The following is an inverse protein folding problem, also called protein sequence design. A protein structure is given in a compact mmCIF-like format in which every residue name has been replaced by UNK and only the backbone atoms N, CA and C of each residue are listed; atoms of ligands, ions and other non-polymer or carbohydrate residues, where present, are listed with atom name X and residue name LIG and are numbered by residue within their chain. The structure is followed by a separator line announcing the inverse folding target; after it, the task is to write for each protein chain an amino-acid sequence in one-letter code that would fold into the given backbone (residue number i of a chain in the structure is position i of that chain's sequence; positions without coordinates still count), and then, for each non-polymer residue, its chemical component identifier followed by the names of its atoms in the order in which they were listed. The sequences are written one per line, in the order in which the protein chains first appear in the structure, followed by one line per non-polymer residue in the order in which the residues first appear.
data_IF_684846828098
#
_entry.id   IF_684846828098
#
_cell.length_a   1.000
_cell.length_b   1.000
_cell.length_c   1.000
_cell.angle_alpha   90.00
_cell.angle_beta   90.00
_cell.angle_gamma   90.00
#
_symmetry.space_group_name_H-M   'P 1'
#
loop_
_entity.id
_entity.type
_entity.pdbx_description
1 polymer ?
#
# COMPACT_ATOMS: atom_id res chain seq x y z
N UNK A 1 -13.51 39.42 -27.00
CA UNK A 1 -13.72 38.94 -26.19
C UNK A 1 -13.02 37.25 -26.27
N UNK A 2 -11.33 37.61 -25.88
CA UNK A 2 -11.04 36.32 -26.05
C UNK A 2 -10.12 35.64 -25.43
N UNK A 3 -9.66 36.79 -24.57
CA UNK A 3 -8.39 36.78 -23.66
C UNK A 3 -9.42 35.97 -22.19
N UNK A 4 -10.35 36.25 -21.73
CA UNK A 4 -11.49 35.55 -21.12
C UNK A 4 -11.34 33.52 -21.78
N UNK A 5 -11.47 33.45 -22.36
CA UNK A 5 -11.69 31.97 -23.16
C UNK A 5 -10.55 31.29 -22.46
N UNK A 6 -9.41 31.75 -22.87
CA UNK A 6 -7.62 31.55 -22.83
C UNK A 6 -7.48 31.41 -21.27
N UNK A 7 -8.47 32.17 -20.44
CA UNK A 7 -7.67 31.88 -19.01
C UNK A 7 -8.27 30.73 -18.75
N UNK A 8 -9.77 30.87 -18.91
CA UNK A 8 -10.61 29.35 -18.40
C UNK A 8 -10.14 28.06 -18.90
N UNK A 9 -9.58 28.45 -20.74
CA UNK A 9 -9.11 27.09 -21.20
C UNK A 9 -7.83 26.52 -19.85
N UNK A 10 -6.81 27.76 -19.71
CA UNK A 10 -5.52 27.40 -18.94
C UNK A 10 -5.59 26.98 -17.74
N UNK A 11 -6.93 27.73 -16.73
CA UNK A 11 -7.44 27.18 -15.56
C UNK A 11 -8.03 25.58 -14.94
N UNK A 12 -8.60 25.41 -16.48
CA UNK A 12 -9.11 23.87 -16.93
C UNK A 12 -7.93 22.75 -17.12
N UNK A 13 -7.14 23.09 -17.92
CA UNK A 13 -5.87 22.38 -18.30
C UNK A 13 -4.86 22.66 -16.80
N UNK A 14 -4.92 23.36 -16.23
CA UNK A 14 -4.08 22.95 -14.89
C UNK A 14 -4.56 22.61 -13.55
N UNK A 15 -5.95 22.27 -13.89
CA UNK A 15 -6.47 21.06 -12.95
C UNK A 15 -6.43 20.45 -12.88
N UNK A 16 -6.58 20.07 -14.08
CA UNK A 16 -6.20 18.44 -15.05
C UNK A 16 -5.26 18.02 -14.66
N UNK A 17 -4.41 18.63 -14.58
CA UNK A 17 -2.56 18.28 -14.38
C UNK A 17 -2.26 18.48 -12.94
N UNK A 18 -2.63 19.10 -11.92
CA UNK A 18 -2.42 18.84 -11.18
C UNK A 18 -3.73 17.62 -10.50
N UNK A 19 -4.45 17.25 -11.06
CA UNK A 19 -5.37 16.00 -10.79
C UNK A 19 -4.36 14.40 -11.29
N UNK A 20 -3.76 14.82 -12.03
CA UNK A 20 -3.15 13.59 -13.02
C UNK A 20 -2.15 13.44 -12.10
N UNK A 21 -1.45 14.42 -11.84
CA UNK A 21 0.16 14.41 -11.32
C UNK A 21 -0.07 13.73 -9.43
N UNK A 22 -1.63 14.28 -8.76
CA UNK A 22 -2.08 13.69 -7.73
C UNK A 22 -1.95 12.24 -7.94
N UNK A 23 -2.31 11.78 -8.81
CA UNK A 23 -2.81 10.34 -8.96
C UNK A 23 -1.83 9.65 -9.72
N UNK A 24 -0.68 10.02 -10.32
CA UNK A 24 -0.02 8.94 -10.67
C UNK A 24 1.27 8.98 -9.10
N UNK A 25 1.56 10.52 -8.53
CA UNK A 25 2.16 10.07 -7.21
C UNK A 25 1.53 9.19 -6.19
N UNK A 26 -0.21 9.11 -6.34
CA UNK A 26 -0.51 8.49 -5.42
C UNK A 26 -0.13 6.71 -5.73
N UNK A 27 -0.68 6.57 -7.08
CA UNK A 27 -0.09 5.25 -7.31
C UNK A 27 1.29 4.73 -7.43
N UNK A 28 2.39 5.62 -8.07
CA UNK A 28 3.44 5.50 -7.37
C UNK A 28 4.17 4.75 -5.73
N UNK A 29 3.73 5.86 -5.11
CA UNK A 29 3.70 5.43 -3.52
C UNK A 29 2.78 3.84 -3.62
N UNK A 30 1.54 3.84 -4.04
CA UNK A 30 0.62 2.82 -3.90
C UNK A 30 1.90 1.60 -3.87
N UNK A 31 2.37 0.91 -4.98
CA UNK A 31 3.16 0.36 -5.44
C UNK A 31 4.46 0.43 -4.87
N UNK A 32 5.09 1.04 -4.66
CA UNK A 32 6.51 1.54 -3.96
C UNK A 32 6.16 0.73 -2.34
N UNK A 33 4.82 0.84 -1.86
CA UNK A 33 4.37 0.80 -0.51
C UNK A 33 4.17 -1.17 -0.82
N UNK A 34 3.51 -1.10 -1.70
CA UNK A 34 3.13 -2.89 -1.81
C UNK A 34 4.46 -3.47 -1.95
N UNK A 35 5.64 -3.26 -2.56
CA UNK A 35 6.60 -4.09 -3.10
C UNK A 35 7.81 -4.03 -1.93
N UNK A 36 7.81 -2.62 -0.97
CA UNK A 36 8.19 -3.03 0.67
C UNK A 36 7.32 -4.09 1.75
N UNK A 37 5.97 -4.13 1.43
CA UNK A 37 4.99 -4.88 2.14
C UNK A 37 5.73 -6.56 1.57
N UNK A 38 5.60 -6.93 0.19
CA UNK A 38 5.94 -8.48 -0.18
C UNK A 38 7.22 -8.42 0.52
N UNK A 39 8.25 -8.30 -0.04
CA UNK A 39 9.53 -8.08 0.79
C UNK A 39 9.85 -8.16 2.03
N UNK A 40 9.29 -7.52 2.72
CA UNK A 40 8.96 -7.79 4.41
C UNK A 40 8.74 -8.92 4.25
N UNK A 41 7.51 -9.43 3.93
CA UNK A 41 6.49 -10.23 4.44
C UNK A 41 7.73 -12.15 3.95
N UNK A 42 8.13 -11.73 3.24
CA UNK A 42 9.38 -12.80 2.26
C UNK A 42 10.48 -12.77 3.51
N UNK A 43 11.28 -12.21 3.85
CA UNK A 43 12.20 -11.77 4.95
C UNK A 43 11.39 -12.68 6.23
N UNK A 44 10.12 -12.48 6.55
CA UNK A 44 9.36 -12.70 8.03
C UNK A 44 9.48 -14.55 7.67
N UNK A 45 9.43 -14.60 6.63
CA UNK A 45 9.11 -16.09 6.46
C UNK A 45 10.26 -16.55 5.87
N UNK A 46 11.17 -16.31 5.47
CA UNK A 46 12.49 -16.83 5.30
C UNK A 46 13.11 -17.23 6.90
N UNK A 47 13.39 -16.27 7.76
CA UNK A 47 13.61 -16.36 9.05
C UNK A 47 12.72 -17.14 9.94
N UNK A 48 12.08 -18.07 9.19
CA UNK A 48 10.79 -19.12 9.65
C UNK A 48 9.96 -18.37 10.82
N UNK A 49 9.50 -17.00 11.21
CA UNK A 49 8.98 -16.16 12.14
C UNK A 49 7.25 -15.96 11.29
N UNK A 50 7.03 -16.46 10.23
CA UNK A 50 6.13 -16.02 10.07
C UNK A 50 4.92 -16.73 10.29
N UNK A 51 5.31 -18.17 10.33
CA UNK A 51 4.75 -19.16 10.70
C UNK A 51 4.09 -19.03 12.27
N UNK A 52 4.67 -18.08 13.10
CA UNK A 52 4.75 -18.49 14.68
C UNK A 52 3.82 -17.18 14.70
N UNK A 53 3.49 -16.17 14.21
CA UNK A 53 2.33 -14.80 13.99
C UNK A 53 1.14 -15.89 13.90
N UNK A 54 0.30 -14.67 15.34
CA UNK A 54 -0.68 -14.72 14.98
C UNK A 54 -1.33 -14.62 13.44
N UNK A 55 -2.94 -15.99 13.54
CA UNK A 55 -3.13 -16.09 12.51
C UNK A 55 -4.04 -15.09 11.58
N UNK A 56 -4.23 -13.90 12.13
CA UNK A 56 -4.83 -12.98 11.61
C UNK A 56 -3.61 -11.85 10.72
N UNK A 57 -2.41 -11.75 11.19
CA UNK A 57 -0.96 -11.80 10.20
C UNK A 57 -0.59 -12.32 9.06
N UNK A 58 -0.97 -13.83 10.05
CA UNK A 58 -0.09 -14.86 8.35
C UNK A 58 -1.18 -14.55 7.49
N UNK A 59 -2.89 -14.67 7.69
CA UNK A 59 -3.76 -14.75 6.32
C UNK A 59 -3.51 -13.36 5.75
N UNK A 60 -3.06 -12.02 6.35
CA UNK A 60 -2.95 -11.01 5.79
C UNK A 60 -1.37 -10.74 5.06
N UNK A 61 -0.29 -11.45 5.58
CA UNK A 61 0.75 -11.73 4.58
C UNK A 61 0.40 -12.75 3.17
N UNK A 62 -0.34 -13.76 3.35
CA UNK A 62 -0.55 -14.77 2.66
C UNK A 62 -1.27 -13.98 1.71
N UNK A 63 -2.57 -13.41 1.70
CA UNK A 63 -2.97 -12.73 1.16
C UNK A 63 -2.42 -11.60 0.38
N UNK A 64 -1.30 -10.48 0.99
CA UNK A 64 -0.88 -9.81 0.41
C UNK A 64 0.75 -10.42 -0.64
N UNK A 65 0.90 -11.46 -0.61
CA UNK A 65 2.00 -12.49 -1.54
C UNK A 65 1.28 -13.09 -2.62
N UNK A 66 -0.10 -13.43 -2.15
CA UNK A 66 -0.65 -14.13 -3.63
C UNK A 66 -1.78 -13.02 -4.59
N UNK A 67 -1.65 -12.15 -3.88
CA UNK A 67 -2.45 -11.08 -4.68
C UNK A 67 -1.59 -9.25 -4.73
N UNK A 68 -0.36 -9.68 -5.15
CA UNK A 68 0.33 -8.19 -4.69
C UNK A 68 -0.23 -6.87 -5.43
N UNK A 69 -1.26 -6.80 -6.58
CA UNK A 69 -1.31 -6.30 -7.64
C UNK A 69 -2.64 -5.70 -7.08
N UNK A 70 -3.74 -6.62 -5.60
CA UNK A 70 -4.78 -5.75 -5.09
C UNK A 70 -4.05 -4.52 -4.50
N UNK A 71 -5.29 -3.63 -4.34
CA UNK A 71 -4.99 -2.19 -3.67
C UNK A 71 -5.61 -2.67 -1.87
N UNK A 72 -4.59 -2.06 -1.01
CA UNK A 72 -5.44 -2.28 0.10
C UNK A 72 -7.15 -2.53 0.40
N UNK A 73 -8.25 -1.81 -0.55
CA UNK A 73 -8.82 -1.83 0.15
C UNK A 73 -9.93 -3.52 -0.49
N UNK A 74 -9.16 -3.59 -1.64
CA UNK A 74 -9.59 -5.06 -2.49
C UNK A 74 -8.59 -6.13 -1.88
N UNK A 75 -8.06 -5.92 -0.94
CA UNK A 75 -7.00 -6.85 -0.32
C UNK A 75 -8.15 -7.41 0.79
N UNK A 76 -8.55 -6.27 1.59
CA UNK A 76 -9.50 -6.25 2.90
C UNK A 76 -10.42 -6.84 2.78
N UNK A 77 -11.25 -6.64 1.41
CA UNK A 77 -12.17 -7.07 1.13
C UNK A 77 -12.37 -8.84 0.61
N UNK A 78 -10.89 -9.09 0.49
CA UNK A 78 -10.90 -10.54 -0.26
C UNK A 78 -10.17 -11.84 1.44
N UNK A 79 -10.14 -11.21 2.17
CA UNK A 79 -9.67 -11.81 3.51
C UNK A 79 -11.45 -12.30 4.04
N UNK A 80 -11.48 -13.13 5.00
CA UNK A 80 -12.05 -14.13 5.46
C UNK A 80 -11.98 -13.89 6.99
N UNK A 81 -13.56 -13.75 7.83
CA UNK A 81 -14.16 -12.55 7.51
C UNK A 81 -13.56 -11.10 6.51
N UNK A 82 -14.27 -10.70 6.32
CA UNK A 82 -13.68 -8.72 5.63
C UNK A 82 -13.33 -8.20 7.03
N UNK A 83 -12.08 -7.20 6.37
CA UNK A 83 -11.96 -5.92 7.56
C UNK A 83 -11.59 -4.82 6.67
N UNK A 84 -12.01 -3.83 7.41
CA UNK A 84 -11.62 -2.42 6.75
C UNK A 84 -10.09 -2.27 6.38
N UNK A 85 -9.75 -1.68 5.03
CA UNK A 85 -8.78 -1.55 4.95
C UNK A 85 -7.93 -0.66 5.62
N UNK A 86 -8.50 -0.16 7.17
CA UNK A 86 -7.05 0.39 8.04
C UNK A 86 -6.97 -0.80 8.44
N UNK A 87 -7.38 -1.81 9.56
CA UNK A 87 -7.51 -2.69 9.94
C UNK A 87 -6.12 -3.70 9.30
N UNK A 88 -6.32 -3.75 7.45
CA UNK A 88 -5.48 -4.36 6.98
C UNK A 88 -4.35 -3.59 6.89
N UNK A 89 -4.02 -2.66 6.99
CA UNK A 89 -3.11 -1.52 6.84
C UNK A 89 -2.06 -1.59 8.29
N UNK A 90 -2.61 -1.65 9.39
CA UNK A 90 -2.16 -1.87 10.61
C UNK A 90 -1.19 -3.22 11.16
N UNK A 91 -1.76 -4.41 10.27
CA UNK A 91 -1.43 -5.53 9.76
C UNK A 91 -0.10 -5.30 9.33
N UNK A 92 -0.45 -4.88 7.93
CA UNK A 92 0.71 -4.55 7.16
C UNK A 92 2.03 -3.61 7.60
N UNK A 93 1.90 -2.83 8.33
CA UNK A 93 2.65 -2.17 8.92
C UNK A 93 3.27 -2.67 10.42
N UNK A 94 2.78 -3.69 11.04
CA UNK A 94 3.22 -4.74 12.03
C UNK A 94 4.05 -5.85 11.65
N UNK A 95 4.03 -6.12 10.06
CA UNK A 95 4.50 -7.04 9.18
C UNK A 95 6.37 -6.50 9.12
N UNK A 96 5.83 -5.57 8.00
CA UNK A 96 6.82 -4.45 7.94
C UNK A 96 7.81 -4.43 9.20
N UNK A 97 7.25 -3.95 10.28
CA UNK A 97 8.24 -3.13 11.65
C UNK A 97 8.76 -4.39 11.73
N UNK A 98 8.20 -5.72 12.63
CA UNK A 98 8.84 -7.05 12.35
C UNK A 98 10.21 -7.39 11.68
N UNK A 99 9.69 -6.85 10.16
CA UNK A 99 10.62 -7.35 9.41
C UNK A 99 12.23 -6.66 9.13
N UNK A 100 11.29 -5.07 10.07
CA UNK A 100 12.69 -3.78 10.15
C UNK A 100 14.02 -4.13 11.43
N UNK A 101 13.00 -4.97 12.26
CA UNK A 101 13.72 -4.96 13.67
C UNK A 101 14.58 -6.08 13.26
N UNK A 102 14.50 -7.21 12.31
CA UNK A 102 14.85 -8.04 11.75
C UNK A 102 16.41 -7.86 11.10
N UNK A 103 16.52 -6.83 10.45
CA UNK A 103 17.76 -5.95 10.18
C UNK A 103 18.41 -5.11 11.12
N UNK A 104 17.72 -4.93 12.48
CA UNK A 104 18.25 -3.80 13.11
C UNK A 104 17.87 -2.27 12.77
N UNK A 105 16.90 -2.34 11.95
CA UNK A 105 16.40 -0.50 11.34
C UNK A 105 15.48 -0.25 12.76
N UNK A 106 16.00 1.45 12.58
CA UNK A 106 15.04 2.12 13.82
C UNK A 106 13.42 2.04 13.02
N UNK A 107 12.49 1.82 14.13
CA UNK A 107 10.88 1.67 13.87
C UNK A 107 11.07 3.79 13.66
N UNK A 108 10.45 3.53 12.21
CA UNK A 108 9.55 5.04 11.86
C UNK A 108 8.65 5.42 12.26
#
# INVERSE_FOLDING_TARGET
MSVMSAKMEKDLRNSVNRRINCDNANLDKAVDAALEQAEAIRRLMDAGLLEQLPDKLRKTAQARLEKPELSLSELADSLDPPVTKSCLNHRLRKLTGMARELRGEPLK
#
